data_IF_046333628839
#
_entry.id   IF_046333628839
#
_cell.length_a   1.000
_cell.length_b   1.000
_cell.length_c   1.000
_cell.angle_alpha   90.00
_cell.angle_beta   90.00
_cell.angle_gamma   90.00
#
_symmetry.space_group_name_H-M   'P 1'
#
loop_
_entity.id
_entity.type
_entity.pdbx_description
1 polymer ?
#
# COMPACT_ATOMS: atom_id res chain seq x y z
N UNK A 1 -10.05 19.54 3.32
CA UNK A 1 -8.55 18.86 3.77
C UNK A 1 -8.64 17.79 4.24
N UNK A 2 -7.28 17.14 4.14
CA UNK A 2 -7.71 15.54 4.87
C UNK A 2 -8.09 15.55 6.24
N UNK A 3 -9.48 14.36 6.27
CA UNK A 3 -10.42 14.43 7.53
C UNK A 3 -10.91 15.94 7.90
N UNK A 4 -11.60 16.32 6.99
CA UNK A 4 -12.85 17.43 6.65
C UNK A 4 -14.00 16.73 7.08
N UNK A 5 -14.50 15.15 6.74
CA UNK A 5 -15.67 14.71 7.03
C UNK A 5 -16.77 15.32 5.94
N UNK A 6 -16.47 15.77 4.86
CA UNK A 6 -17.28 16.06 3.71
C UNK A 6 -16.93 16.33 2.28
N UNK A 7 -15.70 15.81 2.35
CA UNK A 7 -14.48 15.70 1.06
C UNK A 7 -15.28 14.44 0.08
N UNK A 8 -15.16 14.27 -0.68
CA UNK A 8 -16.02 12.91 -1.49
C UNK A 8 -14.69 11.98 -1.85
N UNK A 9 -14.61 10.80 -2.48
CA UNK A 9 -13.28 9.87 -2.63
C UNK A 9 -12.51 10.03 -1.05
N UNK A 10 -13.02 9.47 -0.32
CA UNK A 10 -12.56 9.64 1.64
C UNK A 10 -11.64 8.39 1.47
N UNK A 11 -10.30 8.54 1.49
CA UNK A 11 -9.52 7.58 2.05
C UNK A 11 -9.45 6.80 3.51
N UNK A 12 -9.63 5.27 3.63
CA UNK A 12 -10.44 4.57 4.66
C UNK A 12 -9.40 3.39 4.30
N UNK A 13 -9.27 2.35 5.65
CA UNK A 13 -8.85 1.00 5.30
C UNK A 13 -9.51 0.42 6.75
N UNK A 14 -9.62 -1.13 6.92
CA UNK A 14 -10.46 -1.98 7.64
C UNK A 14 -9.45 -3.01 8.35
N UNK A 15 -8.83 -3.61 7.69
CA UNK A 15 -8.19 -4.77 8.16
C UNK A 15 -6.53 -4.87 8.92
N UNK A 16 -6.13 -4.60 9.84
CA UNK A 16 -5.28 -4.69 11.05
C UNK A 16 -5.27 -5.34 11.87
N UNK A 17 -5.76 -6.44 12.35
CA UNK A 17 -6.08 -7.07 13.39
C UNK A 17 -5.79 -9.10 13.15
N UNK A 18 -4.85 -9.12 12.23
CA UNK A 18 -4.67 -10.58 11.85
C UNK A 18 -5.44 -11.27 10.93
N UNK A 19 -5.34 -12.72 10.49
CA UNK A 19 -5.71 -13.36 9.74
C UNK A 19 -7.48 -14.03 10.49
N UNK A 20 -7.78 -14.15 11.90
CA UNK A 20 -8.75 -14.37 11.98
C UNK A 20 -9.75 -12.61 11.83
N UNK A 21 -9.46 -11.65 11.61
CA UNK A 21 -10.57 -10.57 11.31
C UNK A 21 -10.97 -10.76 10.29
N UNK A 22 -12.50 -11.11 10.40
CA UNK A 22 -13.25 -11.36 9.02
C UNK A 22 -13.52 -9.96 8.88
N UNK A 23 -14.16 -9.53 7.00
CA UNK A 23 -15.14 -8.35 6.99
C UNK A 23 -15.99 -7.96 7.83
N UNK A 24 -16.60 -8.87 8.92
CA UNK A 24 -17.85 -8.30 9.45
C UNK A 24 -17.19 -7.60 10.76
N UNK A 25 -15.75 -7.83 11.22
CA UNK A 25 -15.37 -7.74 12.36
C UNK A 25 -14.52 -6.46 12.48
N UNK A 26 -14.11 -6.04 11.39
CA UNK A 26 -13.35 -4.75 11.10
C UNK A 26 -13.94 -3.68 11.81
N UNK A 27 -13.35 -2.56 12.34
CA UNK A 27 -13.39 -1.10 12.35
C UNK A 27 -12.61 -0.40 11.20
N UNK A 28 -14.14 -0.04 10.60
CA UNK A 28 -13.62 1.41 9.58
C UNK A 28 -12.99 2.73 10.03
N UNK A 29 -11.23 2.70 9.56
CA UNK A 29 -11.18 3.75 10.08
C UNK A 29 -10.47 4.75 8.82
N UNK A 30 -10.00 6.05 9.04
CA UNK A 30 -9.74 6.95 8.19
C UNK A 30 -8.01 6.61 7.68
N UNK A 31 -7.58 7.23 6.63
CA UNK A 31 -6.23 7.03 6.38
C UNK A 31 -5.70 8.07 7.00
N UNK A 32 -6.20 9.03 7.27
CA UNK A 32 -5.97 10.45 7.71
C UNK A 32 -6.37 10.71 9.33
N UNK A 33 -5.55 10.28 10.11
CA UNK A 33 -5.47 9.91 11.54
C UNK A 33 -5.22 11.36 12.36
N UNK A 34 -6.54 11.92 12.47
CA UNK A 34 -6.23 13.50 13.14
C UNK A 34 -7.02 13.65 14.40
N UNK A 35 -7.47 12.36 15.06
CA UNK A 35 -7.92 12.10 16.20
C UNK A 35 -9.32 12.82 16.39
N UNK A 36 -10.39 13.20 15.36
CA UNK A 36 -11.53 14.01 14.62
C UNK A 36 -12.46 13.02 15.62
N UNK A 37 -12.65 11.24 15.43
CA UNK A 37 -13.27 10.17 15.66
C UNK A 37 -12.54 8.86 15.99
N UNK A 38 -13.49 8.08 16.59
CA UNK A 38 -12.94 7.31 17.70
C UNK A 38 -12.53 7.65 18.83
N UNK A 39 -11.58 6.97 19.58
CA UNK A 39 -11.05 7.39 20.90
C UNK A 39 -10.63 8.58 20.88
N UNK A 40 -9.56 9.01 22.38
CA UNK A 40 -8.65 9.99 22.43
C UNK A 40 -7.49 9.98 21.27
N UNK A 41 -7.04 8.25 21.13
CA UNK A 41 -6.08 8.42 20.03
C UNK A 41 -6.63 8.10 18.74
N UNK A 42 -7.73 8.75 18.27
CA UNK A 42 -8.61 8.02 17.34
C UNK A 42 -8.40 6.69 17.47
N UNK A 43 -8.26 6.04 16.24
CA UNK A 43 -8.43 4.40 16.41
C UNK A 43 -6.86 3.78 16.25
N UNK A 44 -6.44 4.40 16.70
CA UNK A 44 -4.64 3.92 16.87
C UNK A 44 -4.42 2.93 17.57
N UNK A 45 -5.07 3.21 18.65
CA UNK A 45 -4.66 2.16 20.42
C UNK A 45 -5.45 0.73 19.59
N UNK A 46 -6.70 0.51 19.40
CA UNK A 46 -7.00 -0.56 18.77
C UNK A 46 -6.38 -1.38 17.63
N UNK A 47 -5.52 -0.88 17.21
CA UNK A 47 -4.61 -1.60 16.16
C UNK A 47 -2.90 -1.93 16.97
N UNK A 48 -2.47 -0.91 17.77
CA UNK A 48 -1.23 -0.30 18.30
C UNK A 48 -0.79 -0.53 19.46
N UNK A 49 0.19 -0.87 19.95
CA UNK A 49 0.26 -0.93 21.44
C UNK A 49 1.38 0.81 21.53
N UNK A 50 1.22 1.27 21.94
CA UNK A 50 2.14 2.43 22.44
C UNK A 50 1.59 3.42 23.65
N UNK A 51 3.08 4.57 24.44
CA UNK A 51 2.52 4.70 25.34
C UNK A 51 2.02 6.53 25.16
N UNK A 52 2.56 6.83 23.39
CA UNK A 52 1.91 8.26 22.70
C UNK A 52 1.31 7.69 21.57
N UNK A 53 0.44 8.55 21.20
CA UNK A 53 -0.04 8.11 19.82
C UNK A 53 0.03 9.98 19.08
N UNK A 54 0.67 9.80 17.96
CA UNK A 54 0.61 11.25 16.88
C UNK A 54 -0.52 10.85 15.94
N UNK A 55 -0.77 12.14 15.51
CA UNK A 55 -1.87 12.43 14.38
C UNK A 55 -1.09 12.21 13.48
N UNK A 56 -1.40 11.15 12.15
CA UNK A 56 -0.94 10.84 11.11
C UNK A 56 -2.23 10.37 10.01
N UNK A 57 -1.08 9.67 9.14
CA UNK A 57 -1.50 9.59 8.02
C UNK A 57 -0.86 7.91 7.43
N UNK A 58 -1.52 6.84 7.10
CA UNK A 58 -1.18 5.84 6.88
C UNK A 58 -1.59 5.02 5.15
N UNK A 59 -0.96 4.91 4.40
CA UNK A 59 -1.73 3.92 2.81
C UNK A 59 -1.13 2.28 3.36
N UNK A 60 -2.49 1.78 2.44
CA UNK A 60 -1.36 0.16 2.21
C UNK A 60 -2.07 0.69 0.57
N UNK A 61 -1.04 -0.21 0.27
CA UNK A 61 -1.23 -0.87 -1.52
C UNK A 61 -1.63 -1.72 -1.38
N UNK A 62 -2.18 -2.12 -2.92
CA UNK A 62 -2.97 -3.82 -3.06
C UNK A 62 -1.69 -3.88 -4.54
N UNK A 63 -0.99 -5.17 -4.06
CA UNK A 63 0.46 -5.06 -5.22
C UNK A 63 -0.05 -5.39 -6.43
N UNK A 64 -1.21 -6.52 -6.29
CA UNK A 64 -1.90 -7.44 -7.56
C UNK A 64 -2.50 -6.02 -8.72
N UNK A 65 -3.22 -5.29 -7.77
CA UNK A 65 -3.94 -3.85 -8.51
C UNK A 65 -3.04 -3.25 -9.30
N UNK A 66 -1.92 -2.60 -8.52
CA UNK A 66 -0.83 -2.57 -9.32
C UNK A 66 -0.21 -2.72 -10.64
N UNK A 67 0.20 -3.96 -10.15
CA UNK A 67 0.39 -4.74 -11.51
C UNK A 67 -0.17 -5.06 -12.54
N UNK A 68 -1.81 -5.24 -12.28
CA UNK A 68 -2.82 -5.48 -13.12
C UNK A 68 -2.79 -3.99 -14.14
N UNK A 69 -2.58 -2.95 -13.21
CA UNK A 69 -2.91 -1.50 -13.98
C UNK A 69 -1.86 -1.34 -15.12
N UNK A 70 -0.42 -1.91 -15.01
CA UNK A 70 0.70 -2.32 -15.61
C UNK A 70 0.69 -2.78 -16.59
N UNK A 71 -0.11 -3.72 -16.11
CA UNK A 71 -0.17 -5.07 -17.38
C UNK A 71 -1.71 -4.44 -18.54
N UNK A 72 -2.25 -4.14 -18.23
CA UNK A 72 -3.49 -2.75 -18.90
C UNK A 72 -2.71 -1.99 -20.06
N UNK A 73 -1.62 -1.40 -18.99
CA UNK A 73 -1.21 -0.18 -19.95
C UNK A 73 0.22 -1.08 -20.97
N UNK A 74 0.95 -1.78 -20.72
CA UNK A 74 1.49 -2.64 -21.22
C UNK A 74 0.98 -3.23 -22.76
N UNK A 75 -0.51 -3.78 -22.56
CA UNK A 75 -1.48 -3.64 -24.01
C UNK A 75 -1.89 -2.76 -24.60
N UNK A 76 -2.26 -1.50 -23.82
CA UNK A 76 -2.71 -0.82 -24.80
C UNK A 76 -1.68 0.09 -25.21
N UNK A 77 -0.50 0.02 -25.04
CA UNK A 77 0.90 0.43 -25.46
C UNK A 77 1.48 -0.36 -26.72
N UNK A 78 1.27 -1.78 -26.57
CA UNK A 78 1.32 -2.33 -28.04
C UNK A 78 -0.14 -2.05 -28.89
N UNK A 79 -0.89 -2.41 -28.83
CA UNK A 79 -1.62 -2.07 -29.56
C UNK A 79 -2.02 -1.06 -30.14
N UNK A 80 -1.64 0.80 -29.59
CA UNK A 80 -1.27 2.35 -29.87
C UNK A 80 -0.24 1.97 -31.00
N UNK A 81 0.55 1.06 -30.53
CA UNK A 81 2.52 1.17 -31.45
C UNK A 81 2.01 0.36 -33.34
N UNK A 82 0.55 -0.50 -32.71
CA UNK A 82 0.30 -1.32 -34.07
C UNK A 82 -0.24 -0.70 -34.94
N UNK A 83 -0.89 0.60 -34.49
CA UNK A 83 -1.76 1.63 -34.87
C UNK A 83 -1.52 2.92 -35.19
N UNK A 84 0.35 3.08 -35.04
CA UNK A 84 0.60 4.00 -35.57
C UNK A 84 1.00 5.04 -34.34
N UNK A 85 1.00 4.92 -32.95
CA UNK A 85 1.29 5.23 -31.73
C UNK A 85 0.70 6.26 -31.44
N UNK A 86 0.24 6.52 -30.10
CA UNK A 86 -0.48 7.45 -29.45
C UNK A 86 0.27 7.90 -28.50
N UNK A 87 -0.10 9.48 -28.27
CA UNK A 87 0.66 10.40 -27.61
C UNK A 87 0.34 10.27 -25.84
N UNK A 88 -1.10 10.38 -25.92
CA UNK A 88 -1.76 10.14 -24.79
C UNK A 88 -1.23 8.32 -24.06
N UNK A 89 -1.17 7.69 -25.09
CA UNK A 89 -0.82 5.85 -24.41
C UNK A 89 0.44 6.22 -23.60
N UNK A 90 1.55 6.96 -24.90
CA UNK A 90 2.81 7.21 -24.04
C UNK A 90 2.84 7.93 -22.56
N UNK A 91 2.14 8.72 -22.38
CA UNK A 91 2.11 10.25 -21.22
C UNK A 91 1.72 8.57 -19.93
N UNK A 92 0.99 7.87 -20.75
CA UNK A 92 0.39 6.67 -19.53
C UNK A 92 1.14 5.69 -19.40
N UNK A 93 2.19 5.22 -20.31
CA UNK A 93 2.73 4.13 -20.05
C UNK A 93 4.05 4.77 -19.08
N UNK A 94 4.31 6.00 -19.33
CA UNK A 94 5.33 6.62 -18.31
C UNK A 94 4.79 6.84 -16.85
N UNK A 95 3.78 6.72 -16.73
CA UNK A 95 3.18 6.75 -15.34
C UNK A 95 2.98 5.47 -15.23
N UNK A 96 3.01 3.92 -15.53
CA UNK A 96 2.62 2.90 -15.43
C UNK A 96 4.35 2.68 -15.18
N UNK A 97 4.97 2.95 -16.07
CA UNK A 97 6.84 2.83 -15.39
C UNK A 97 6.80 3.53 -13.64
N UNK A 98 6.87 4.48 -14.04
CA UNK A 98 6.66 5.01 -12.40
C UNK A 98 6.37 4.14 -11.34
N UNK A 99 5.16 3.82 -11.99
CA UNK A 99 4.03 2.79 -10.73
C UNK A 99 5.20 1.81 -10.34
N UNK A 100 5.04 1.18 -11.23
CA UNK A 100 6.22 -0.47 -11.37
C UNK A 100 7.31 0.10 -10.45
N UNK A 101 7.92 1.32 -10.70
CA UNK A 101 9.50 1.16 -9.64
C UNK A 101 8.90 1.16 -8.20
N UNK A 102 8.15 1.50 -7.88
CA UNK A 102 7.17 2.23 -6.53
C UNK A 102 6.59 0.73 -5.93
N UNK A 103 6.24 -0.25 -7.23
CA UNK A 103 5.58 -1.44 -6.95
C UNK A 103 6.60 -2.20 -6.04
N UNK A 104 8.10 -2.04 -6.60
CA UNK A 104 9.50 -2.83 -5.91
C UNK A 104 9.20 -2.98 -4.58
N UNK A 105 8.43 -1.92 -3.31
CA UNK A 105 8.63 -2.17 -2.69
C UNK A 105 7.69 -3.79 -1.63
N UNK A 106 6.68 -3.96 -2.50
CA UNK A 106 6.22 -5.37 -2.52
C UNK A 106 7.08 -6.52 -2.56
N UNK A 107 8.37 -6.58 -3.10
CA UNK A 107 9.27 -7.42 -3.00
C UNK A 107 9.93 -7.64 -2.09
N UNK A 108 9.88 -7.11 -0.71
CA UNK A 108 10.20 -7.13 0.62
C UNK A 108 9.60 -7.81 1.64
N UNK A 109 10.31 -8.28 2.52
CA UNK A 109 9.85 -8.69 3.38
C UNK A 109 9.43 -7.83 4.38
N UNK A 110 8.26 -7.89 4.86
CA UNK A 110 7.68 -6.56 5.85
C UNK A 110 8.53 -5.84 6.89
N UNK A 111 9.67 -6.12 6.88
CA UNK A 111 10.70 -5.27 8.23
C UNK A 111 11.91 -5.77 7.63
N UNK A 112 11.99 -5.60 6.42
CA UNK A 112 13.40 -6.10 5.79
C UNK A 112 14.82 -7.81 6.21
N UNK A 113 13.51 -8.46 6.65
CA UNK A 113 14.00 -9.20 7.27
C UNK A 113 14.79 -10.39 6.15
N UNK A 114 15.83 -11.07 6.42
CA UNK A 114 16.75 -11.98 5.29
C UNK A 114 15.86 -12.88 5.64
N UNK A 115 15.74 -13.78 4.13
CA UNK A 115 14.88 -14.44 3.93
C UNK A 115 15.39 -15.84 4.22
N UNK A 116 14.43 -16.56 4.82
CA UNK A 116 14.34 -17.55 5.89
C UNK A 116 14.66 -17.49 7.09
N UNK A 117 14.65 -16.29 7.95
CA UNK A 117 14.69 -16.42 9.27
C UNK A 117 13.40 -16.26 9.89
N UNK A 118 13.95 -17.08 11.00
CA UNK A 118 12.44 -17.67 11.40
C UNK A 118 11.91 -17.16 12.96
N UNK A 119 12.79 -15.62 13.26
CA UNK A 119 12.58 -15.41 14.57
C UNK A 119 12.62 -13.99 14.78
N UNK A 120 11.42 -12.91 14.84
CA UNK A 120 11.14 -11.52 15.19
C UNK A 120 12.66 -10.64 15.50
N UNK A 121 13.68 -11.53 16.30
CA UNK A 121 14.83 -11.42 16.61
C UNK A 121 15.91 -11.20 16.08
N UNK A 122 15.96 -11.59 14.27
CA UNK A 122 16.73 -11.58 13.32
C UNK A 122 17.06 -9.99 13.03
N UNK A 123 18.55 -9.90 12.83
CA UNK A 123 19.08 -8.90 12.23
C UNK A 123 17.99 -8.24 11.07
N UNK A 124 17.75 -6.85 10.40
CA UNK A 124 17.95 -6.22 9.22
C UNK A 124 18.85 -6.28 8.49
N UNK A 125 18.15 -7.07 6.64
CA UNK A 125 18.99 -6.49 5.75
C UNK A 125 19.32 -5.48 5.17
N UNK A 126 20.16 -4.56 4.66
CA UNK A 126 20.89 -3.63 4.17
C UNK A 126 21.58 -3.77 3.16
N UNK A 127 20.89 -5.02 2.51
CA UNK A 127 20.99 -5.37 0.65
C UNK A 127 19.37 -6.48 0.68
N UNK A 128 19.93 -7.07 -0.64
CA UNK A 128 19.01 -7.55 -1.20
C UNK A 128 18.39 -8.73 -0.53
N UNK A 129 18.79 -9.36 0.57
CA UNK A 129 18.97 -10.76 0.73
C UNK A 129 17.58 -10.64 1.58
N UNK A 130 16.69 -9.53 1.88
CA UNK A 130 14.99 -9.61 2.07
C UNK A 130 14.14 -9.36 1.18
N UNK A 131 14.92 -9.29 -0.44
CA UNK A 131 13.89 -9.57 -1.10
C UNK A 131 13.60 -10.85 -1.55
N UNK A 132 12.28 -11.17 -1.59
CA UNK A 132 11.42 -12.44 -2.44
C UNK A 132 11.36 -12.33 -3.52
N UNK A 133 11.22 -11.23 -4.17
CA UNK A 133 10.97 -11.20 -5.60
C UNK A 133 9.71 -11.40 -6.02
N UNK A 134 8.34 -11.69 -5.00
CA UNK A 134 7.19 -11.47 -5.34
C UNK A 134 6.65 -10.48 -5.48
N UNK A 135 5.44 -10.63 -5.80
CA UNK A 135 4.46 -9.42 -5.59
C UNK A 135 3.62 -9.87 -3.57
N UNK A 136 3.72 -9.41 -3.08
CA UNK A 136 3.30 -9.78 -1.25
C UNK A 136 1.92 -8.29 -1.17
#
# INVERSE_FOLDING_TARGET
TPGDGTSHAALINTFQRGPQESVFETVTQPTWEAFKWGGPNGYLDIFQKGSSFARQWKYTAAPDADARAIQAVYWAKTWADEQGGSPSVDSIAKKAGKLGDFARYSLFDKYFKKIGCTSPSCPTASDYTSAHYLIS
#
